data_IF_037848905951
#
_entry.id   IF_037848905951
#
_cell.length_a   1.000
_cell.length_b   1.000
_cell.length_c   1.000
_cell.angle_alpha   90.00
_cell.angle_beta   90.00
_cell.angle_gamma   90.00
#
_symmetry.space_group_name_H-M   'P 1'
#
loop_
_entity.id
_entity.type
_entity.pdbx_description
1 polymer ?
#
# COMPACT_ATOMS: atom_id res chain seq x y z
N UNK A 1 -22.81 -20.01 -5.39
CA UNK A 1 -23.52 -19.89 -3.74
C UNK A 1 -22.60 -20.37 -2.81
N UNK A 2 -21.53 -21.03 -1.98
CA UNK A 2 -21.75 -19.19 -1.31
C UNK A 2 -20.28 -19.55 -0.18
N UNK A 3 -19.66 -18.94 -0.75
CA UNK A 3 -18.32 -18.57 0.26
C UNK A 3 -17.90 -17.18 0.45
N UNK A 4 -18.70 -16.40 0.43
CA UNK A 4 -18.65 -15.02 0.94
C UNK A 4 -19.59 -14.25 2.30
N UNK A 5 -20.16 -15.38 3.14
CA UNK A 5 -20.63 -14.78 4.28
C UNK A 5 -20.04 -14.01 5.35
N UNK A 6 -18.93 -13.87 5.09
CA UNK A 6 -18.68 -13.53 6.05
C UNK A 6 -17.74 -11.68 5.82
N UNK A 7 -17.77 -11.38 4.02
CA UNK A 7 -17.44 -10.31 3.64
C UNK A 7 -18.22 -8.85 4.41
N UNK A 8 -19.73 -9.43 4.28
CA UNK A 8 -20.97 -8.32 4.79
C UNK A 8 -20.89 -8.01 5.87
N UNK A 9 -21.16 -9.20 6.81
CA UNK A 9 -20.50 -8.44 8.34
C UNK A 9 -19.22 -7.86 8.68
N UNK A 10 -18.30 -8.42 7.96
CA UNK A 10 -16.97 -7.70 7.99
C UNK A 10 -16.96 -5.86 7.51
N UNK A 11 -17.82 -6.04 6.47
CA UNK A 11 -17.73 -4.50 6.16
C UNK A 11 -18.80 -3.90 6.66
N UNK A 12 -19.95 -4.22 6.47
CA UNK A 12 -20.63 -3.22 7.66
C UNK A 12 -20.18 -2.94 8.82
N UNK A 13 -19.78 -3.86 9.26
CA UNK A 13 -18.77 -3.37 10.73
C UNK A 13 -17.98 -2.49 10.90
N UNK A 14 -17.47 -2.16 9.58
CA UNK A 14 -16.36 -1.26 9.39
C UNK A 14 -16.95 0.37 8.63
N UNK A 15 -18.41 0.43 8.57
CA UNK A 15 -19.44 1.34 8.08
C UNK A 15 -18.83 0.93 6.63
N UNK A 16 -18.27 0.20 5.71
CA UNK A 16 -18.18 0.30 4.26
C UNK A 16 -19.52 -0.85 3.99
N UNK A 17 -20.20 -0.42 2.57
CA UNK A 17 -20.93 -1.49 2.14
C UNK A 17 -20.12 -2.22 1.27
N UNK A 18 -21.04 -3.23 0.68
CA UNK A 18 -20.13 -4.06 -0.95
C UNK A 18 -19.99 -2.81 -2.02
N UNK A 19 -21.49 -2.28 -2.34
CA UNK A 19 -20.75 -0.89 -3.19
C UNK A 19 -20.19 -0.02 -2.88
N UNK A 20 -19.63 0.39 -1.99
CA UNK A 20 -19.12 1.06 -1.45
C UNK A 20 -17.60 0.75 -2.23
N UNK A 21 -16.91 -0.84 -1.83
CA UNK A 21 -15.88 -1.25 -2.37
C UNK A 21 -15.96 -1.41 -3.62
N UNK A 22 -17.17 -1.67 -4.74
CA UNK A 22 -17.00 -2.07 -5.79
C UNK A 22 -16.98 -0.86 -6.77
N UNK A 23 -17.59 0.27 -6.35
CA UNK A 23 -17.43 1.93 -6.75
C UNK A 23 -16.11 1.90 -6.82
N UNK A 24 -15.65 1.96 -8.33
CA UNK A 24 -13.77 2.18 -8.84
C UNK A 24 -13.84 3.62 -8.49
N UNK A 25 -14.31 4.09 -7.68
CA UNK A 25 -13.77 6.06 -7.37
C UNK A 25 -14.02 6.34 -5.97
N UNK A 26 -14.24 5.68 -4.67
CA UNK A 26 -14.24 5.84 -3.39
C UNK A 26 -12.83 5.84 -2.90
N UNK A 27 -12.35 6.55 -2.64
CA UNK A 27 -11.12 6.09 -1.79
C UNK A 27 -11.51 5.56 -0.39
N UNK A 28 -10.89 4.52 -0.11
CA UNK A 28 -11.35 3.78 1.85
C UNK A 28 -10.83 4.73 2.83
N UNK A 29 -11.08 5.72 3.67
CA UNK A 29 -9.79 6.47 4.45
C UNK A 29 -9.14 5.12 5.20
N UNK A 30 -7.72 5.48 5.28
CA UNK A 30 -6.66 4.02 5.54
C UNK A 30 -6.95 3.48 7.13
N UNK A 31 -7.73 4.71 7.96
CA UNK A 31 -7.85 4.07 8.89
C UNK A 31 -9.40 2.72 9.23
N UNK A 32 -9.93 2.76 8.22
CA UNK A 32 -11.02 1.68 7.68
C UNK A 32 -10.79 0.75 7.12
N UNK A 33 -9.70 0.51 6.28
CA UNK A 33 -8.71 -0.26 5.82
C UNK A 33 -8.07 -1.27 6.49
N UNK A 34 -7.41 -0.71 7.68
CA UNK A 34 -6.69 -1.15 8.66
C UNK A 34 -7.70 -2.23 9.51
N UNK A 35 -8.61 -1.52 9.94
CA UNK A 35 -9.91 -2.41 10.75
C UNK A 35 -10.20 -3.34 10.16
N UNK A 36 -10.91 -3.51 8.59
CA UNK A 36 -11.34 -4.16 7.97
C UNK A 36 -10.49 -5.30 7.45
N UNK A 37 -8.86 -5.22 7.70
CA UNK A 37 -8.03 -6.52 7.67
C UNK A 37 -7.78 -7.00 8.74
N UNK A 38 -8.00 -6.21 10.17
CA UNK A 38 -7.97 -7.01 11.21
C UNK A 38 -8.91 -7.72 11.44
N UNK A 39 -10.16 -7.29 11.08
CA UNK A 39 -11.29 -8.31 11.40
C UNK A 39 -11.17 -9.37 10.42
N UNK A 40 -10.96 -9.06 9.23
CA UNK A 40 -10.96 -10.05 8.18
C UNK A 40 -10.21 -11.42 8.82
N UNK A 41 -8.92 -10.89 9.23
CA UNK A 41 -7.60 -11.93 9.79
C UNK A 41 -8.40 -13.02 10.94
N UNK A 42 -9.27 -11.79 11.97
CA UNK A 42 -9.70 -12.25 12.69
C UNK A 42 -11.01 -13.25 12.88
N UNK A 43 -11.40 -12.99 11.70
CA UNK A 43 -12.62 -14.10 10.89
C UNK A 43 -12.17 -15.14 10.27
N UNK A 44 -11.35 -14.68 9.41
CA UNK A 44 -10.56 -16.01 9.17
C UNK A 44 -9.83 -17.17 9.94
N UNK A 45 -9.01 -16.81 10.80
CA UNK A 45 -8.32 -17.32 12.24
C UNK A 45 -6.91 -16.65 11.42
N UNK A 46 -6.58 -16.14 10.54
CA UNK A 46 -5.52 -15.76 9.65
C UNK A 46 -4.54 -14.60 10.33
N UNK A 47 -3.57 -14.43 11.81
CA UNK A 47 -2.92 -13.41 11.99
C UNK A 47 -1.91 -12.82 10.71
N UNK A 48 -1.43 -13.98 9.97
CA UNK A 48 -0.64 -13.45 8.66
C UNK A 48 -1.54 -12.86 7.61
N UNK A 49 -2.47 -12.56 7.68
CA UNK A 49 -3.33 -12.34 6.16
C UNK A 49 -2.70 -11.37 5.44
N UNK A 50 -1.99 -10.36 5.87
CA UNK A 50 -1.30 -9.43 5.05
C UNK A 50 -0.02 -10.35 4.19
N UNK A 51 0.84 -11.34 5.00
CA UNK A 51 1.34 -12.13 4.17
C UNK A 51 0.77 -13.47 3.20
N UNK A 52 -0.28 -13.82 3.64
CA UNK A 52 -1.01 -14.57 3.03
C UNK A 52 -1.47 -14.17 1.59
N UNK A 53 -2.38 -12.92 1.41
CA UNK A 53 -2.48 -12.16 0.15
C UNK A 53 -1.98 -11.51 -0.51
N UNK A 54 -0.80 -11.28 0.11
CA UNK A 54 0.63 -10.92 -0.85
C UNK A 54 1.53 -12.15 -1.81
N UNK A 55 1.46 -13.14 -1.03
CA UNK A 55 1.95 -14.51 -2.14
C UNK A 55 0.68 -14.42 -3.06
N UNK A 56 -0.64 -14.52 -2.72
CA UNK A 56 -2.08 -15.05 -3.80
C UNK A 56 -2.67 -14.37 -4.73
N UNK A 57 -2.17 -12.86 -4.34
CA UNK A 57 -3.26 -11.61 -4.99
C UNK A 57 -2.44 -12.05 -6.92
N UNK A 58 -3.41 -11.79 -7.41
CA UNK A 58 -3.14 -11.27 -9.00
C UNK A 58 -2.22 -10.16 -9.41
N UNK A 59 -1.17 -10.06 -9.55
CA UNK A 59 -0.53 -8.48 -9.29
C UNK A 59 -1.17 -7.97 -10.79
N UNK A 60 -1.86 -8.04 -12.03
CA UNK A 60 -2.81 -7.28 -12.73
C UNK A 60 -4.04 -6.98 -11.91
N UNK A 61 -4.46 -7.06 -10.78
CA UNK A 61 -5.80 -6.35 -9.94
C UNK A 61 -4.66 -5.04 -9.46
N UNK A 62 -3.43 -4.67 -9.88
CA UNK A 62 -2.75 -3.29 -9.60
C UNK A 62 -3.39 -2.41 -10.85
N UNK A 63 -3.82 -3.31 -11.69
CA UNK A 63 -4.04 -2.16 -12.53
C UNK A 63 -3.03 -1.14 -13.41
N UNK A 64 -3.45 0.27 -13.68
CA UNK A 64 -2.32 0.83 -14.37
C UNK A 64 -1.00 0.95 -13.61
N UNK A 65 -0.46 0.92 -12.70
CA UNK A 65 0.56 0.71 -12.10
C UNK A 65 1.15 -0.65 -12.21
N UNK A 66 0.72 -2.07 -12.63
CA UNK A 66 0.69 -3.01 -12.85
C UNK A 66 1.90 -2.86 -14.26
N UNK A 67 0.85 -2.44 -14.99
CA UNK A 67 1.31 -2.65 -16.36
C UNK A 67 2.26 -1.66 -16.79
N UNK A 68 2.27 -0.50 -16.01
CA UNK A 68 3.93 0.74 -16.12
C UNK A 68 5.15 0.07 -15.79
N UNK A 69 5.16 -0.95 -15.06
CA UNK A 69 6.05 -1.43 -13.95
C UNK A 69 6.75 -2.58 -15.22
N UNK A 70 5.80 -3.49 -15.59
CA UNK A 70 5.85 -4.78 -16.41
C UNK A 70 6.38 -4.16 -17.82
N UNK A 71 5.91 -2.97 -18.33
CA UNK A 71 6.51 -2.64 -19.16
C UNK A 71 7.79 -2.12 -19.23
N UNK A 72 8.28 -1.39 -17.89
CA UNK A 72 9.52 -0.78 -17.69
C UNK A 72 10.69 -1.71 -18.55
N UNK A 73 12.10 -1.11 -18.65
CA UNK A 73 13.24 -1.34 -19.22
C UNK A 73 13.93 -2.26 -18.22
N UNK A 74 14.22 -1.77 -17.06
CA UNK A 74 14.63 -2.02 -16.24
C UNK A 74 13.85 -2.06 -14.75
N UNK A 75 14.57 -2.31 -13.70
CA UNK A 75 13.59 -2.81 -12.39
C UNK A 75 14.02 -1.60 -11.84
N UNK A 76 15.07 -0.81 -12.00
CA UNK A 76 14.98 1.05 -11.48
C UNK A 76 14.25 1.55 -12.08
N UNK A 77 13.87 1.71 -13.40
CA UNK A 77 12.49 2.32 -13.56
C UNK A 77 11.58 1.91 -13.17
N UNK A 78 11.02 0.29 -12.84
CA UNK A 78 9.56 0.44 -12.77
C UNK A 78 9.61 0.78 -11.25
N UNK A 79 10.29 0.65 -10.54
CA UNK A 79 10.72 1.11 -8.87
C UNK A 79 10.27 3.01 -8.72
N UNK A 80 11.17 3.39 -10.03
CA UNK A 80 10.74 5.07 -9.76
C UNK A 80 9.57 5.37 -10.25
N UNK A 81 8.79 4.27 -11.15
CA UNK A 81 7.82 4.85 -11.92
C UNK A 81 6.64 4.04 -10.63
N UNK A 82 6.82 3.17 -9.65
CA UNK A 82 6.06 3.31 -8.74
C UNK A 82 5.58 4.45 -7.87
N UNK A 83 7.00 5.30 -7.32
CA UNK A 83 7.40 6.37 -6.74
C UNK A 83 6.47 7.56 -7.17
N UNK A 84 6.40 7.72 -8.44
CA UNK A 84 6.12 9.00 -8.80
C UNK A 84 4.53 8.50 -9.20
N UNK A 85 3.80 7.19 -9.72
CA UNK A 85 2.21 7.42 -9.72
C UNK A 85 1.55 6.33 -8.90
N UNK A 86 2.43 6.20 -7.82
CA UNK A 86 1.46 5.28 -6.34
C UNK A 86 0.22 6.41 -5.77
N UNK A 87 0.95 7.93 -6.04
CA UNK A 87 -0.22 8.62 -6.14
C UNK A 87 -1.76 8.88 -6.82
N UNK A 88 -1.17 7.93 -7.89
CA UNK A 88 -2.70 8.07 -8.61
C UNK A 88 -3.73 7.09 -7.99
N UNK A 89 -3.20 5.76 -7.29
CA UNK A 89 -4.10 4.79 -6.72
C UNK A 89 -4.36 4.84 -5.19
N UNK A 90 -3.53 5.39 -4.98
CA UNK A 90 -3.49 5.74 -3.37
C UNK A 90 -3.02 6.66 -2.48
N UNK A 91 -3.45 7.90 -2.34
CA UNK A 91 -3.17 9.06 -1.96
C UNK A 91 -2.37 8.93 -0.19
N UNK A 92 -2.23 7.91 0.24
CA UNK A 92 -2.30 7.31 1.50
C UNK A 92 -0.99 6.37 1.34
N UNK A 93 -0.02 6.09 0.31
CA UNK A 93 0.77 5.27 0.04
C UNK A 93 1.99 6.05 -0.89
N UNK A 94 2.79 6.44 -0.27
CA UNK A 94 4.10 6.86 -0.83
C UNK A 94 5.02 6.03 -0.94
N UNK A 95 5.85 5.59 -2.16
CA UNK A 95 6.82 5.12 -2.24
C UNK A 95 7.83 5.91 -2.38
N UNK A 96 8.91 5.79 -1.73
CA UNK A 96 10.27 6.89 -1.94
C UNK A 96 11.72 6.05 -2.27
N UNK A 97 12.43 6.44 -3.21
CA UNK A 97 14.05 6.13 -3.24
C UNK A 97 14.38 7.03 -2.35
N UNK A 98 15.76 6.48 -1.54
CA UNK A 98 16.33 7.69 -0.88
C UNK A 98 17.27 8.12 -1.77
N UNK A 99 18.14 9.66 -1.77
CA UNK A 99 19.06 10.03 -2.80
C UNK A 99 20.27 9.75 -2.67
N UNK A 100 20.60 8.63 -1.48
CA UNK A 100 22.01 7.62 -1.18
C UNK A 100 22.13 7.00 -2.97
N UNK A 101 21.00 6.66 -3.56
CA UNK A 101 20.96 5.74 -4.75
C UNK A 101 20.69 4.66 -4.52
N UNK A 102 20.26 4.38 -3.52
CA UNK A 102 19.63 2.78 -2.87
C UNK A 102 18.90 2.91 -3.52
N UNK A 103 18.87 1.37 -3.97
CA UNK A 103 17.20 1.31 -4.50
C UNK A 103 16.15 0.63 -3.17
N UNK A 104 15.87 1.35 -2.78
CA UNK A 104 15.07 1.30 -1.72
C UNK A 104 13.57 1.48 -1.70
N UNK A 105 11.95 0.99 -1.45
CA UNK A 105 11.16 0.69 -1.54
C UNK A 105 11.03 1.74 0.25
N UNK A 106 10.39 2.69 0.26
CA UNK A 106 9.72 3.17 1.86
C UNK A 106 7.72 3.51 1.89
N UNK A 107 7.35 3.21 2.56
CA UNK A 107 6.09 3.02 2.92
C UNK A 107 5.94 4.13 3.91
N UNK A 108 5.19 5.25 3.78
CA UNK A 108 4.56 6.16 4.50
C UNK A 108 3.25 6.49 4.14
N UNK A 109 2.58 6.62 5.51
CA UNK A 109 0.98 6.42 5.37
C UNK A 109 0.58 7.94 6.04
N UNK A 110 -0.70 9.07 5.64
CA UNK A 110 -1.15 9.69 6.25
C UNK A 110 -1.90 9.98 7.09
N UNK A 111 -1.85 10.10 8.42
CA UNK A 111 -3.02 9.78 9.22
C UNK A 111 -3.26 8.76 10.21
N UNK A 112 -2.80 7.46 9.95
CA UNK A 112 -2.91 6.48 10.47
C UNK A 112 -1.19 6.09 11.33
N UNK A 113 -0.95 5.64 12.58
CA UNK A 113 0.07 4.86 13.12
C UNK A 113 0.35 3.63 12.42
N UNK A 114 2.07 3.80 12.30
CA UNK A 114 2.17 2.82 11.53
C UNK A 114 2.37 1.37 12.46
N UNK A 115 2.27 1.56 13.32
CA UNK A 115 2.07 0.47 14.71
C UNK A 115 0.68 -0.17 14.41
N UNK A 116 -0.35 0.23 14.29
CA UNK A 116 -1.80 -0.24 13.81
C UNK A 116 -2.02 -0.96 13.12
N UNK A 117 -1.33 -0.72 11.44
CA UNK A 117 -1.40 -1.17 10.79
C UNK A 117 -0.62 -2.58 9.68
N UNK A 118 -0.30 -3.30 10.74
CA UNK A 118 -0.45 -5.00 10.76
C UNK A 118 -0.35 -5.64 9.18
N UNK A 119 -1.38 -5.67 8.94
CA UNK A 119 -1.72 -6.82 7.54
C UNK A 119 -1.90 -5.45 6.32
N UNK A 120 -1.80 -4.52 6.23
CA UNK A 120 -1.24 -3.74 4.94
C UNK A 120 -0.12 -3.45 4.59
N UNK A 121 1.02 -3.58 5.68
CA UNK A 121 2.29 -3.50 5.56
C UNK A 121 2.90 -4.68 5.10
N UNK A 122 2.62 -5.68 5.85
CA UNK A 122 2.73 -6.88 5.44
C UNK A 122 2.85 -7.13 3.97
N UNK A 123 1.43 -6.82 3.69
CA UNK A 123 0.70 -6.75 1.98
C UNK A 123 1.40 -6.23 0.84
N UNK A 124 1.83 -5.36 1.20
CA UNK A 124 2.71 -4.00 0.47
C UNK A 124 4.04 -4.45 0.56
N UNK A 125 4.70 -4.79 1.75
CA UNK A 125 6.40 -5.39 1.71
C UNK A 125 6.86 -6.89 0.74
N UNK A 126 5.98 -7.65 1.29
CA UNK A 126 5.70 -9.10 0.60
C UNK A 126 5.40 -9.09 -1.12
N UNK A 127 4.59 -8.40 -0.80
CA UNK A 127 3.80 -8.14 -2.66
C UNK A 127 4.73 -7.27 -3.28
N UNK A 128 5.86 -6.60 -2.46
CA UNK A 128 6.74 -5.95 -3.64
C UNK A 128 7.52 -6.54 -3.93
N UNK A 129 8.45 -7.68 -2.90
CA UNK A 129 9.42 -8.99 -3.43
C UNK A 129 9.00 -9.65 -4.17
N UNK A 130 7.41 -9.92 -4.06
CA UNK A 130 6.98 -10.80 -5.59
C UNK A 130 7.30 -10.12 -6.68
N UNK A 131 6.59 -8.68 -6.99
CA UNK A 131 6.68 -8.26 -7.96
C UNK A 131 7.95 -7.79 -8.82
N UNK A 132 9.39 -7.57 -8.21
CA UNK A 132 10.58 -7.68 -8.18
C UNK A 132 11.04 -9.04 -8.83
N UNK A 133 10.81 -10.07 -8.36
CA UNK A 133 10.62 -11.43 -8.83
C UNK A 133 10.15 -11.56 -9.82
N UNK A 134 8.51 -11.48 -10.44
CA UNK A 134 7.62 -11.81 -11.27
C UNK A 134 8.61 -10.76 -12.08
N UNK A 135 8.65 -9.45 -12.61
CA UNK A 135 8.91 -8.56 -13.36
C UNK A 135 10.90 -8.97 -13.84
N UNK A 136 11.43 -9.53 -13.11
CA UNK A 136 12.46 -9.31 -13.51
C UNK A 136 12.86 -11.03 -13.25
N UNK A 137 11.70 -11.93 -13.55
CA UNK A 137 12.06 -13.79 -13.74
C UNK A 137 13.24 -13.83 -12.54
N UNK A 138 13.53 -13.12 -11.84
CA UNK A 138 14.72 -13.56 -10.78
C UNK A 138 14.61 -14.03 -9.07
N UNK A 139 15.58 -14.59 -9.04
CA UNK A 139 15.06 -15.19 -7.12
C UNK A 139 15.98 -13.94 -6.43
N UNK A 140 15.54 -12.46 -6.37
CA UNK A 140 16.02 -11.46 -6.09
C UNK A 140 16.03 -11.85 -4.71
N UNK A 141 16.63 -11.61 -3.89
CA UNK A 141 16.71 -11.62 -2.39
C UNK A 141 17.37 -10.16 -1.50
N UNK A 142 16.38 -9.49 -1.40
CA UNK A 142 16.34 -7.72 -0.74
C UNK A 142 17.70 -8.17 0.37
N UNK A 143 18.43 -6.51 0.36
CA UNK A 143 19.61 -6.26 1.28
C UNK A 143 19.30 -6.60 2.88
N UNK A 144 17.71 -5.75 2.88
CA UNK A 144 16.90 -5.53 4.34
C UNK A 144 15.48 -5.40 3.94
N UNK A 145 15.32 -6.35 4.84
CA UNK A 145 13.79 -5.57 5.35
C UNK A 145 13.09 -5.16 6.64
N UNK A 146 12.53 -4.26 6.66
CA UNK A 146 12.18 -3.42 8.22
C UNK A 146 10.70 -3.24 8.07
N UNK A 147 10.01 -3.49 9.12
CA UNK A 147 8.74 -3.40 9.11
C UNK A 147 8.33 -2.85 10.30
N UNK A 148 7.35 -2.10 10.47
CA UNK A 148 7.01 -0.84 11.54
C UNK A 148 6.37 -1.20 12.72
N UNK A 149 5.26 -2.19 12.91
CA UNK A 149 4.78 -2.97 13.26
C UNK A 149 5.61 -4.22 14.35
N UNK A 150 5.04 -4.07 15.28
CA UNK A 150 5.74 -5.48 16.54
C UNK A 150 4.60 -6.89 16.42
N UNK A 151 5.47 -8.03 15.84
CA UNK A 151 5.06 -9.18 15.86
C UNK A 151 6.14 -9.72 16.77
N UNK A 152 5.17 -10.94 17.44
CA UNK A 152 5.53 -11.87 18.54
C UNK A 152 4.92 -13.65 17.91
N UNK A 153 5.66 -14.15 17.56
CA UNK A 153 5.80 -15.62 16.68
C UNK A 153 6.36 -15.65 15.91
N UNK A 154 6.04 -17.19 15.43
CA UNK A 154 6.90 -17.75 14.05
C UNK A 154 7.31 -16.59 12.41
N UNK A 155 8.01 -16.25 12.48
CA UNK A 155 8.36 -15.52 11.45
C UNK A 155 9.34 -15.98 10.49
N UNK A 156 9.40 -17.04 10.48
CA UNK A 156 10.18 -18.36 9.56
C UNK A 156 9.52 -18.12 8.24
N UNK A 157 8.78 -18.27 7.66
CA UNK A 157 7.40 -18.76 6.81
C UNK A 157 7.96 -16.83 5.89
N UNK A 158 7.82 -15.59 6.47
CA UNK A 158 8.21 -14.35 5.88
C UNK A 158 9.55 -14.62 5.94
N UNK A 159 10.72 -14.84 6.67
CA UNK A 159 11.78 -14.68 6.40
C UNK A 159 12.62 -15.42 5.15
N UNK A 160 11.73 -16.75 5.16
CA UNK A 160 12.00 -17.83 4.01
C UNK A 160 11.72 -17.01 2.76
N UNK A 161 10.23 -16.83 2.96
CA UNK A 161 10.08 -15.97 1.61
C UNK A 161 10.74 -14.68 1.11
N UNK A 162 11.07 -13.63 1.91
CA UNK A 162 12.06 -12.78 1.55
C UNK A 162 13.44 -13.18 1.94
N UNK A 163 14.24 -14.03 1.76
CA UNK A 163 15.16 -15.06 1.75
C UNK A 163 16.41 -14.25 2.28
N UNK A 164 15.85 -13.28 3.01
CA UNK A 164 16.66 -13.19 4.47
C UNK A 164 15.90 -12.65 5.67
N UNK A 165 16.46 -12.09 6.90
CA UNK A 165 15.33 -12.13 7.71
C UNK A 165 15.10 -10.50 7.55
N UNK A 166 13.95 -10.64 8.67
CA UNK A 166 13.19 -9.75 8.47
C UNK A 166 12.82 -8.96 9.82
N UNK A 167 12.59 -7.56 9.88
CA UNK A 167 13.08 -6.71 11.51
C UNK A 167 11.53 -6.42 11.53
N UNK A 168 10.95 -6.76 12.44
CA UNK A 168 9.85 -6.17 12.84
C UNK A 168 9.82 -5.19 14.03
N UNK A 169 9.05 -4.30 14.62
CA UNK A 169 9.53 -3.60 15.46
C UNK A 169 10.18 -2.17 14.96
N UNK A 170 10.63 -1.77 13.82
CA UNK A 170 11.31 -1.01 13.10
C UNK A 170 10.77 0.81 12.72
N UNK A 171 11.71 1.51 12.68
CA UNK A 171 11.27 2.71 12.65
C UNK A 171 10.24 2.96 11.55
N UNK A 172 10.40 2.13 10.27
CA UNK A 172 9.79 2.32 9.34
C UNK A 172 9.59 1.43 8.30
N UNK A 173 8.51 1.25 7.64
CA UNK A 173 8.09 -0.19 6.68
C UNK A 173 9.35 0.10 5.56
N UNK A 174 9.97 -0.67 5.49
CA UNK A 174 11.46 -0.20 4.38
C UNK A 174 11.63 -1.78 3.40
N UNK A 175 11.58 -1.70 2.36
CA UNK A 175 13.04 -2.86 1.18
C UNK A 175 13.79 -1.96 0.84
N UNK A 176 14.88 -2.81 1.05
CA UNK A 176 16.08 -2.37 0.21
C UNK A 176 16.62 -3.38 -0.66
N UNK A 177 16.87 -3.06 -1.93
CA UNK A 177 17.31 -4.12 -2.92
C UNK A 177 18.52 -3.74 -2.82
N UNK A 178 19.48 -5.15 -3.42
CA UNK A 178 20.73 -4.74 -4.08
C UNK A 178 20.77 -3.93 -5.36
N UNK A 179 21.71 -2.53 -5.37
CA UNK A 179 22.12 -2.01 -6.43
C UNK A 179 22.24 -2.57 -8.08
N UNK A 180 22.92 -3.55 -7.73
CA UNK A 180 22.93 -4.22 -8.98
C UNK A 180 21.44 -4.81 -9.25
N UNK A 181 20.28 -4.64 -8.84
CA UNK A 181 19.32 -5.38 -9.20
C UNK A 181 18.47 -4.16 -9.97
N UNK A 182 18.95 -2.52 -10.20
CA UNK A 182 18.70 -1.33 -10.18
C UNK A 182 18.66 -1.98 -12.08
N UNK A 183 19.37 -2.31 -12.52
CA UNK A 183 19.78 -2.53 -14.02
C UNK A 183 19.16 -3.32 -14.82
N UNK A 184 18.47 -4.39 -13.74
CA UNK A 184 17.88 -5.81 -14.17
C UNK A 184 16.96 -6.02 -14.80
N UNK A 185 17.05 -6.09 -16.22
CA UNK A 185 15.46 -6.14 -17.23
C UNK A 185 14.56 -6.78 -16.58
N UNK A 186 13.59 -6.04 -17.27
CA UNK A 186 11.96 -6.61 -16.80
C UNK A 186 11.69 -7.51 -18.08
N UNK A 187 11.28 -8.71 -17.51
CA UNK A 187 11.05 -10.13 -18.69
C UNK A 187 10.30 -9.40 -19.78
N UNK A 188 9.23 -8.84 -19.07
CA UNK A 188 8.19 -8.38 -20.51
C UNK A 188 8.68 -6.91 -20.73
N UNK A 189 10.01 -6.29 -20.42
CA UNK A 189 9.95 -4.94 -21.30
C UNK A 189 9.72 -4.39 -22.55
N UNK A 190 8.39 -4.05 -22.85
CA UNK A 190 7.72 -3.09 -23.91
C UNK A 190 8.11 -1.50 -23.97
N UNK A 191 9.28 -1.40 -24.60
CA UNK A 191 9.34 0.41 -24.92
C UNK A 191 8.01 1.31 -25.55
N UNK A 192 7.65 0.75 -26.24
CA UNK A 192 6.08 1.14 -26.78
C UNK A 192 5.36 1.17 -26.04
N UNK A 193 5.09 -0.14 -25.69
CA UNK A 193 3.85 -0.44 -24.58
C UNK A 193 3.76 0.87 -23.07
N UNK A 194 5.27 0.78 -23.24
CA UNK A 194 5.52 1.79 -21.93
C UNK A 194 5.19 3.53 -22.27
N UNK A 195 5.60 3.85 -23.14
CA UNK A 195 5.77 5.21 -23.58
C UNK A 195 3.77 5.63 -23.62
N UNK A 196 3.06 4.67 -24.07
CA UNK A 196 1.73 4.57 -23.81
C UNK A 196 1.15 4.55 -22.50
N UNK A 197 1.05 4.20 -21.65
CA UNK A 197 1.16 3.61 -20.54
C UNK A 197 1.71 5.19 -19.51
N UNK A 198 2.88 5.42 -19.83
CA UNK A 198 3.50 6.58 -19.16
C UNK A 198 2.91 7.80 -19.06
N UNK A 199 1.77 7.94 -20.70
CA UNK A 199 1.12 9.13 -20.94
C UNK A 199 -0.36 9.25 -20.58
N UNK A 200 -0.57 8.02 -20.25
CA UNK A 200 -2.21 8.03 -19.73
C UNK A 200 -1.97 8.29 -18.05
N UNK A 201 -0.62 7.81 -17.24
CA UNK A 201 -0.65 7.76 -16.10
C UNK A 201 -0.61 9.45 -15.79
N UNK A 202 0.78 10.38 -16.98
CA UNK A 202 0.62 11.91 -16.20
C UNK A 202 -0.51 12.78 -16.98
N UNK A 203 -1.49 12.07 -17.90
CA UNK A 203 -2.73 12.54 -17.97
C UNK A 203 -4.14 12.44 -16.33
N UNK A 204 -3.64 10.94 -16.01
CA UNK A 204 -4.21 10.68 -14.96
C UNK A 204 -3.76 11.90 -13.97
N UNK A 205 -2.77 11.84 -13.86
CA UNK A 205 -1.90 12.86 -12.42
C UNK A 205 -2.23 14.34 -12.77
N UNK A 206 -2.72 14.65 -13.92
CA UNK A 206 -2.94 16.35 -14.21
C UNK A 206 -4.51 16.35 -13.77
N UNK A 207 -4.79 15.61 -14.13
CA UNK A 207 -6.55 15.55 -13.77
C UNK A 207 -6.76 15.77 -12.36
N UNK A 208 -5.98 15.03 -11.43
CA UNK A 208 -6.10 14.87 -10.11
C UNK A 208 -5.50 16.05 -9.48
N UNK A 209 -4.40 16.54 -9.76
CA UNK A 209 -4.01 18.32 -9.74
C UNK A 209 -4.57 19.15 -9.94
N UNK A 210 -5.60 18.90 -10.94
CA UNK A 210 -6.26 20.08 -11.47
C UNK A 210 -7.60 20.04 -10.78
N UNK A 211 -7.85 18.78 -10.34
CA UNK A 211 -9.04 18.75 -8.95
C UNK A 211 -9.29 18.90 -7.90
N UNK A 212 -8.00 18.66 -7.29
CA UNK A 212 -7.35 19.14 -6.00
C UNK A 212 -7.06 20.72 -6.06
N UNK A 213 -8.13 21.54 -5.57
CA UNK A 213 -7.44 23.20 -5.33
C UNK A 213 -6.74 22.92 -4.36
N UNK A 214 -5.06 23.77 -4.83
CA UNK A 214 -4.10 23.72 -4.12
C UNK A 214 -4.49 24.31 -2.84
N UNK A 215 -5.04 25.00 -2.88
CA UNK A 215 -6.00 25.84 -1.19
C UNK A 215 -6.28 24.29 -0.19
N UNK A 216 -6.67 23.88 -1.22
CA UNK A 216 -7.39 22.48 0.14
C UNK A 216 -6.62 21.28 0.52
N UNK A 217 -5.55 21.06 -0.25
CA UNK A 217 -4.32 20.29 0.01
C UNK A 217 -3.30 20.95 1.33
N UNK A 218 -2.91 22.23 0.70
CA UNK A 218 -2.38 23.05 1.82
C UNK A 218 -3.01 23.34 3.17
N UNK A 219 -4.54 23.93 2.67
CA UNK A 219 -5.14 23.71 4.69
C UNK A 219 -4.87 22.39 5.41
N UNK A 220 -5.98 20.87 4.33
CA UNK A 220 -6.03 19.73 5.16
C UNK A 220 -4.26 19.54 5.76
N UNK A 221 -3.46 19.63 5.21
CA UNK A 221 -1.81 19.51 5.73
C UNK A 221 -1.77 20.13 6.66
N UNK A 222 -1.76 21.88 6.71
CA UNK A 222 -1.73 22.52 7.87
C UNK A 222 -2.60 22.33 8.73
N UNK A 223 -3.85 22.03 8.55
CA UNK A 223 -5.08 22.34 10.10
C UNK A 223 -5.05 20.58 10.58
N UNK A 224 -4.34 19.42 9.81
CA UNK A 224 -4.55 18.23 10.47
C UNK A 224 -3.64 18.14 11.51
N UNK A 225 -2.41 18.94 11.67
CA UNK A 225 -1.63 18.78 12.90
C UNK A 225 -2.15 19.52 14.16
N UNK A 226 -2.84 20.89 14.15
CA UNK A 226 -3.64 21.47 15.12
C UNK A 226 -4.89 21.52 15.71
N UNK A 227 -5.20 20.18 15.32
CA UNK A 227 -6.90 19.82 15.47
C UNK A 227 -7.06 18.86 16.42
N UNK A 228 -7.36 19.63 17.66
CA UNK A 228 -7.33 18.64 18.69
C UNK A 228 -8.74 17.19 18.34
N UNK A 229 -8.41 16.08 19.25
CA UNK A 229 -9.12 14.71 18.43
C UNK A 229 -10.13 14.78 18.91
N UNK A 230 -11.10 15.59 19.65
CA UNK A 230 -12.42 15.66 19.88
C UNK A 230 -13.02 16.44 18.32
N UNK A 231 -12.81 17.12 17.31
CA UNK A 231 -13.30 18.01 16.36
C UNK A 231 -13.90 17.17 14.87
N UNK A 232 -13.51 15.74 15.01
CA UNK A 232 -14.28 15.14 13.51
C UNK A 232 -15.64 14.60 13.99
N UNK A 233 -16.41 15.37 15.35
CA UNK A 233 -17.76 14.96 14.92
C UNK A 233 -18.59 15.46 13.81
N UNK A 234 -19.07 14.71 13.09
CA UNK A 234 -20.31 15.41 12.11
C UNK A 234 -21.27 16.39 12.51
N UNK A 235 -21.57 17.43 11.82
CA UNK A 235 -22.89 17.87 12.22
C UNK A 235 -24.16 16.88 11.65
N UNK A 236 -24.68 16.75 12.95
CA UNK A 236 -26.16 16.18 13.16
C UNK A 236 -26.22 14.86 14.08
N UNK A 237 -25.72 14.77 15.15
CA UNK A 237 -25.84 13.97 16.20
C UNK A 237 -26.33 14.77 17.91
N UNK A 238 -27.50 14.18 18.19
CA UNK A 238 -28.02 14.20 19.47
C UNK A 238 -27.08 14.63 20.59
N UNK A 239 -26.95 15.34 21.58
CA UNK A 239 -25.60 15.54 22.86
C UNK A 239 -26.56 14.03 23.65
N UNK A 240 -25.29 12.95 23.98
CA UNK A 240 -25.42 12.26 24.93
C UNK A 240 -25.21 13.23 26.77
N UNK A 241 -25.98 13.20 27.80
CA UNK A 241 -25.23 14.23 29.02
C UNK A 241 -24.29 13.07 29.69
N UNK A 242 -23.41 14.21 29.79
CA UNK A 242 -22.49 13.46 30.75
C UNK A 242 -22.70 13.71 32.02
N UNK A 243 -22.34 12.16 33.03
CA UNK A 243 -22.60 12.13 34.54
C UNK A 243 -21.13 12.07 34.96
N UNK A 244 -21.04 13.22 36.03
CA UNK A 244 -19.94 12.87 37.03
C UNK A 244 -18.68 13.23 36.81
#
# INVERSE_FOLDING_TARGET
MSGLGWVAPILSGVGLNEEMVAESGHSVPARRQVALLDRAATALGDDCLGFTLAQDFDPRELGLLFYVMASSRTLGDAIQRIARYSAITNDSLVFSVPESGAMALRLTYVGVPRHSDRHQAEFCIFGAIRLCRLLTGATLVPQRVSIAHHRSGDISAMSRFAGTTVEFGAHSDELVLPAEARERPVVNADPYLNDLMLSYCEAALSSRASNASPLRVIVENAIAPLLPPCALARPGGVPWPCAG
#
